data_IF_439096269787
#
_entry.id   IF_439096269787
#
_cell.length_a   1.000
_cell.length_b   1.000
_cell.length_c   1.000
_cell.angle_alpha   90.00
_cell.angle_beta   90.00
_cell.angle_gamma   90.00
#
_symmetry.space_group_name_H-M   'P 1'
#
loop_
_entity.id
_entity.type
_entity.pdbx_description
1 polymer ?
#
# COMPACT_ATOMS: atom_id res chain seq x y z
N UNK A 1 3.46 -14.68 -9.36
CA UNK A 1 4.61 -15.10 -8.92
C UNK A 1 4.80 -14.13 -8.05
N UNK A 2 5.13 -14.29 -6.96
CA UNK A 2 6.30 -12.92 -6.04
C UNK A 2 7.85 -13.22 -5.80
N UNK A 3 8.30 -11.99 -6.09
CA UNK A 3 9.68 -11.94 -5.89
C UNK A 3 10.32 -11.22 -4.93
N UNK A 4 11.39 -11.04 -4.16
CA UNK A 4 11.62 -10.24 -3.23
C UNK A 4 13.38 -10.64 -2.79
N UNK A 5 14.20 -9.96 -2.79
CA UNK A 5 15.61 -10.23 -2.03
C UNK A 5 15.41 -10.00 -0.31
N UNK A 6 16.01 -10.35 0.21
CA UNK A 6 15.34 -10.22 2.13
C UNK A 6 17.02 -10.79 2.47
N UNK A 7 17.39 -10.14 3.62
CA UNK A 7 18.60 -10.62 4.19
C UNK A 7 18.19 -10.03 5.90
N UNK A 8 18.60 -10.51 6.48
CA UNK A 8 18.70 -11.11 8.10
C UNK A 8 19.98 -10.80 8.96
N UNK A 9 20.28 -10.74 9.47
CA UNK A 9 21.96 -10.37 10.22
C UNK A 9 21.68 -11.93 11.55
N UNK A 10 20.57 -12.58 11.42
CA UNK A 10 20.19 -13.96 12.14
C UNK A 10 20.16 -14.99 10.80
N UNK A 11 20.56 -15.90 11.21
CA UNK A 11 20.28 -16.76 10.55
C UNK A 11 19.14 -18.20 10.97
N UNK A 12 17.99 -17.74 10.40
CA UNK A 12 16.42 -18.24 10.57
C UNK A 12 15.53 -17.98 9.52
N UNK A 13 14.61 -19.05 9.62
CA UNK A 13 13.29 -19.14 8.36
C UNK A 13 12.38 -18.29 9.19
N UNK A 14 11.56 -17.10 8.04
CA UNK A 14 10.99 -16.21 8.57
C UNK A 14 9.59 -16.74 7.65
N UNK A 15 8.42 -16.04 7.95
CA UNK A 15 6.92 -16.28 6.97
C UNK A 15 6.72 -14.96 7.06
N UNK A 16 6.02 -15.17 5.93
CA UNK A 16 4.99 -13.83 5.15
C UNK A 16 3.88 -14.44 4.82
N UNK A 17 2.46 -13.97 4.97
CA UNK A 17 1.74 -14.16 4.27
C UNK A 17 0.78 -13.55 3.61
N UNK A 18 -0.23 -13.73 2.83
CA UNK A 18 -0.54 -12.77 1.67
C UNK A 18 -2.47 -13.03 2.12
N UNK A 19 -3.05 -11.86 2.38
CA UNK A 19 -4.83 -11.89 2.50
C UNK A 19 -5.20 -11.54 1.02
N UNK A 20 -6.48 -11.89 1.63
CA UNK A 20 -7.82 -10.85 0.30
C UNK A 20 -8.62 -11.03 1.45
N UNK A 21 -9.13 -9.86 1.30
CA UNK A 21 -10.78 -9.56 1.90
C UNK A 21 -12.28 -9.21 1.20
N UNK A 22 -11.87 -9.33 -0.26
CA UNK A 22 -12.86 -9.41 -0.88
C UNK A 22 -13.96 -10.84 -1.26
N UNK A 23 -14.88 -10.59 -1.03
CA UNK A 23 -15.36 -12.08 -1.21
C UNK A 23 -15.45 -13.29 0.16
N UNK A 24 -15.17 -13.84 0.11
CA UNK A 24 -14.75 -14.61 1.83
C UNK A 24 -13.33 -14.39 1.77
N UNK A 25 -12.78 -13.89 2.76
CA UNK A 25 -11.53 -13.78 3.35
C UNK A 25 -10.45 -14.88 2.96
N UNK A 26 -9.49 -14.96 2.11
CA UNK A 26 -8.51 -15.72 1.92
C UNK A 26 -6.91 -15.73 2.60
N UNK A 27 -6.55 -16.86 3.22
CA UNK A 27 -4.64 -16.51 3.30
C UNK A 27 -4.18 -17.20 2.79
N UNK A 28 -2.77 -16.64 2.63
CA UNK A 28 -2.04 -17.64 2.09
C UNK A 28 -0.45 -17.65 2.90
N UNK A 29 -0.05 -18.45 3.72
CA UNK A 29 1.20 -18.26 4.22
C UNK A 29 2.00 -19.17 3.79
N UNK A 30 3.67 -18.39 3.52
CA UNK A 30 4.84 -19.13 3.55
C UNK A 30 5.66 -18.66 3.71
N UNK A 31 6.93 -19.48 4.09
CA UNK A 31 8.14 -19.52 4.40
C UNK A 31 9.40 -18.80 3.38
N UNK A 32 10.45 -18.32 3.76
CA UNK A 32 11.69 -17.72 3.16
C UNK A 32 12.61 -18.81 3.10
N UNK A 33 12.63 -20.14 3.59
CA UNK A 33 13.48 -21.09 4.16
C UNK A 33 14.81 -20.56 5.40
N UNK A 34 15.27 -21.28 5.62
CA UNK A 34 16.58 -20.59 6.65
C UNK A 34 17.33 -19.68 5.87
N UNK A 35 17.50 -18.83 6.07
CA UNK A 35 18.73 -17.36 5.65
C UNK A 35 19.97 -18.28 6.37
N UNK A 36 21.21 -17.45 5.36
CA UNK A 36 22.36 -17.25 5.68
C UNK A 36 22.41 -15.91 6.67
N UNK A 37 23.27 -15.95 7.72
CA UNK A 37 23.43 -14.65 8.42
C UNK A 37 23.77 -13.38 7.10
N UNK A 38 23.78 -12.48 7.70
CA UNK A 38 24.02 -11.04 6.72
C UNK A 38 24.25 -11.71 5.02
N UNK A 39 23.54 -12.10 4.37
CA UNK A 39 23.42 -12.29 3.00
C UNK A 39 21.87 -12.34 2.55
N UNK A 40 22.18 -11.16 1.45
CA UNK A 40 20.85 -11.09 0.68
C UNK A 40 20.95 -12.26 -0.52
N UNK A 41 19.51 -12.16 -0.39
CA UNK A 41 18.52 -14.24 -0.56
C UNK A 41 17.34 -13.31 -1.60
N UNK A 42 17.82 -13.74 -3.14
CA UNK A 42 16.32 -13.92 -3.72
C UNK A 42 15.03 -15.37 -3.66
N UNK A 43 13.98 -14.46 -3.13
CA UNK A 43 12.82 -15.55 -2.26
C UNK A 43 12.26 -15.32 -3.58
N UNK A 44 11.65 -16.56 -4.14
CA UNK A 44 10.78 -17.14 -5.20
C UNK A 44 9.69 -17.66 -5.25
N UNK A 45 8.49 -17.15 -4.64
CA UNK A 45 7.14 -18.05 -4.53
C UNK A 45 5.82 -18.07 -5.94
N UNK A 46 5.70 -19.07 -6.19
CA UNK A 46 4.61 -19.51 -7.20
C UNK A 46 3.35 -19.40 -6.14
N UNK A 47 2.64 -18.69 -6.51
CA UNK A 47 1.01 -18.43 -5.50
C UNK A 47 0.20 -18.98 -6.93
N UNK A 48 -0.56 -20.26 -6.40
CA UNK A 48 -1.82 -20.96 -7.03
C UNK A 48 -2.61 -19.73 -7.21
N UNK A 49 -3.56 -19.73 -8.35
CA UNK A 49 -5.03 -19.34 -7.93
C UNK A 49 -5.94 -19.95 -7.26
N UNK A 50 -6.74 -19.50 -6.99
CA UNK A 50 -7.69 -20.20 -5.80
C UNK A 50 -8.91 -19.38 -6.28
N UNK A 51 -10.47 -20.82 -6.37
CA UNK A 51 -11.70 -20.02 -6.93
C UNK A 51 -12.23 -18.99 -5.80
N UNK A 52 -11.82 -18.72 -4.79
CA UNK A 52 -12.09 -18.03 -3.81
C UNK A 52 -11.74 -16.74 -3.48
N UNK A 53 -10.75 -16.44 -4.92
CA UNK A 53 -9.79 -15.16 -4.79
C UNK A 53 -10.98 -14.41 -5.45
N UNK A 54 -11.77 -13.37 -4.88
CA UNK A 54 -12.14 -12.50 -5.50
C UNK A 54 -11.75 -11.28 -5.36
N UNK A 55 -12.03 -10.54 -6.38
CA UNK A 55 -11.57 -8.76 -6.08
C UNK A 55 -12.35 -7.85 -6.97
N UNK A 56 -13.22 -7.24 -6.31
CA UNK A 56 -13.96 -5.59 -7.06
C UNK A 56 -13.49 -4.75 -7.32
N UNK A 57 -14.46 -4.11 -7.71
CA UNK A 57 -13.93 -2.98 -8.30
C UNK A 57 -13.69 -1.38 -7.26
N UNK A 58 -14.02 -1.55 -5.64
CA UNK A 58 -14.06 -0.74 -4.95
C UNK A 58 -12.64 -0.01 -4.40
N UNK A 59 -12.44 0.26 -3.60
CA UNK A 59 -11.17 0.86 -3.05
C UNK A 59 -10.84 0.60 -1.73
N UNK A 60 -11.52 -0.56 -1.43
CA UNK A 60 -11.12 -1.57 -0.16
C UNK A 60 -9.53 -2.28 -0.73
N UNK A 61 -9.44 -2.73 0.14
CA UNK A 61 -8.04 -3.75 0.13
C UNK A 61 -8.44 -5.00 -0.57
N UNK A 62 -7.99 -5.49 -1.74
CA UNK A 62 -8.01 -6.53 -2.44
C UNK A 62 -7.11 -7.41 -2.16
N UNK A 63 -6.21 -6.72 -1.62
CA UNK A 63 -4.93 -8.13 -1.74
C UNK A 63 -3.44 -7.58 -0.86
N UNK A 64 -3.49 -8.02 0.16
CA UNK A 64 -2.11 -7.76 1.07
C UNK A 64 -1.57 -8.52 1.71
N UNK A 65 0.17 -7.84 1.27
CA UNK A 65 1.03 -8.78 1.29
C UNK A 65 1.85 -8.74 2.98
N UNK A 66 1.74 -9.25 3.98
CA UNK A 66 2.33 -8.99 5.35
C UNK A 66 3.84 -10.05 5.27
N UNK A 67 4.99 -9.24 5.35
CA UNK A 67 6.30 -9.94 6.15
C UNK A 67 6.32 -9.53 7.64
N UNK A 68 5.48 -11.13 7.84
CA UNK A 68 5.90 -11.70 9.36
C UNK A 68 7.20 -11.99 9.60
N UNK A 69 7.92 -10.53 10.36
CA UNK A 69 9.31 -11.17 10.72
C UNK A 69 9.28 -11.90 12.48
N UNK A 70 7.93 -11.52 12.96
CA UNK A 70 7.70 -12.25 14.26
C UNK A 70 6.22 -11.61 14.53
N UNK A 71 6.08 -13.07 15.26
CA UNK A 71 4.27 -12.52 15.60
C UNK A 71 4.27 -13.50 16.81
N UNK A 72 3.71 -13.11 17.97
CA UNK A 72 3.27 -13.62 19.10
C UNK A 72 2.01 -14.73 19.04
N UNK A 73 1.91 -15.86 20.07
CA UNK A 73 1.18 -16.73 19.93
C UNK A 73 0.10 -16.20 19.53
N UNK A 74 -1.05 -15.32 20.13
CA UNK A 74 -2.41 -15.10 19.62
C UNK A 74 -2.57 -14.97 18.16
N UNK A 75 -1.48 -15.05 17.35
CA UNK A 75 -0.93 -14.77 15.68
C UNK A 75 -0.64 -16.05 14.91
N UNK A 76 0.09 -17.39 15.89
CA UNK A 76 0.23 -18.52 15.35
C UNK A 76 0.18 -19.47 15.90
N UNK A 77 -0.03 -20.78 14.85
CA UNK A 77 -0.39 -21.99 15.42
C UNK A 77 0.23 -22.80 14.42
N UNK A 78 0.89 -24.43 15.26
CA UNK A 78 1.49 -25.10 14.16
C UNK A 78 0.94 -25.44 13.47
N UNK A 79 -0.40 -25.85 13.62
CA UNK A 79 -1.55 -26.08 12.64
C UNK A 79 -1.54 -25.53 11.03
N UNK A 80 -0.70 -24.29 11.18
CA UNK A 80 -1.26 -23.61 10.03
C UNK A 80 -0.24 -24.16 8.62
N UNK A 81 -1.09 -24.50 7.34
CA UNK A 81 -0.49 -25.13 6.34
C UNK A 81 0.23 -24.17 5.07
N UNK A 82 1.12 -24.60 5.15
CA UNK A 82 2.27 -23.56 4.29
C UNK A 82 1.90 -23.46 2.59
N UNK A 83 2.37 -22.57 1.94
CA UNK A 83 2.26 -22.81 0.38
C UNK A 83 0.39 -23.37 -0.03
N UNK A 84 -0.40 -23.00 0.82
CA UNK A 84 -2.06 -23.13 0.23
C UNK A 84 -2.95 -22.10 0.83
N UNK A 85 -3.62 -22.17 -0.04
CA UNK A 85 -4.56 -20.73 0.72
C UNK A 85 -5.38 -21.44 1.26
N UNK A 86 -6.18 -20.93 1.84
CA UNK A 86 -7.32 -21.26 3.15
C UNK A 86 -8.06 -20.47 3.74
N UNK A 87 -9.56 -20.36 4.41
CA UNK A 87 -10.37 -19.11 4.93
C UNK A 87 -9.37 -18.44 5.92
N UNK A 88 -9.51 -17.04 6.20
CA UNK A 88 -8.27 -16.43 6.65
C UNK A 88 -8.53 -16.54 8.30
N UNK A 89 -7.61 -17.07 9.35
CA UNK A 89 -7.87 -17.25 10.44
C UNK A 89 -7.31 -15.89 10.94
N UNK A 90 -7.37 -14.68 11.63
CA UNK A 90 -6.77 -13.61 12.44
C UNK A 90 -5.53 -14.10 13.37
N UNK A 91 -6.32 -15.34 13.79
CA UNK A 91 -5.29 -16.07 15.20
C UNK A 91 -4.45 -17.10 14.83
N UNK A 92 -4.13 -17.27 13.38
CA UNK A 92 -3.71 -18.57 12.75
C UNK A 92 -3.13 -17.46 11.56
N UNK A 93 -2.20 -16.94 11.85
CA UNK A 93 -2.05 -15.90 10.24
C UNK A 93 -0.90 -16.90 9.74
N UNK A 94 0.40 -17.25 10.67
CA UNK A 94 1.56 -18.18 10.49
C UNK A 94 2.01 -18.90 11.42
N UNK A 95 2.64 -20.51 11.17
CA UNK A 95 3.25 -21.37 11.83
C UNK A 95 4.03 -20.66 13.33
N UNK A 96 4.30 -21.37 13.95
CA UNK A 96 5.12 -20.28 15.48
C UNK A 96 6.18 -20.04 14.72
N UNK A 97 6.53 -18.78 15.27
CA UNK A 97 7.84 -18.63 15.11
C UNK A 97 8.82 -18.92 16.02
N UNK A 98 10.24 -19.14 15.31
CA UNK A 98 11.59 -19.68 16.03
C UNK A 98 11.87 -18.21 16.66
N UNK A 99 11.93 -17.80 18.08
CA UNK A 99 12.91 -16.66 18.63
C UNK A 99 13.73 -16.05 18.57
N UNK A 100 14.61 -16.65 17.65
CA UNK A 100 15.86 -16.37 18.18
C UNK A 100 16.14 -15.05 17.17
N UNK A 101 15.62 -14.38 16.06
CA UNK A 101 16.15 -13.24 15.73
C UNK A 101 15.43 -12.23 16.75
N UNK A 102 14.45 -12.30 17.09
CA UNK A 102 13.59 -11.33 18.58
C UNK A 102 14.29 -11.62 19.47
N UNK A 103 15.00 -12.31 20.13
CA UNK A 103 15.10 -12.41 21.23
C UNK A 103 16.70 -11.93 20.76
N UNK A 104 17.67 -11.65 19.79
CA UNK A 104 19.00 -11.05 19.69
C UNK A 104 18.86 -9.81 19.39
N UNK A 105 19.90 -8.57 20.23
CA UNK A 105 20.21 -7.67 20.59
C UNK A 105 20.86 -6.92 18.99
N UNK A 106 20.07 -5.67 18.75
CA UNK A 106 20.19 -5.20 17.51
C UNK A 106 20.17 -5.98 15.95
N UNK A 107 19.28 -7.12 16.21
CA UNK A 107 18.81 -7.44 14.90
C UNK A 107 18.30 -6.95 13.95
N UNK A 108 18.54 -7.17 12.57
CA UNK A 108 18.27 -6.71 11.44
C UNK A 108 17.23 -7.67 10.88
N UNK A 109 16.29 -7.10 9.91
CA UNK A 109 15.43 -7.57 8.54
C UNK A 109 15.44 -6.76 8.35
N UNK A 110 16.01 -6.61 6.23
CA UNK A 110 16.20 -5.98 5.27
C UNK A 110 15.25 -6.82 3.76
N UNK A 111 14.62 -5.82 3.26
CA UNK A 111 13.82 -6.29 2.29
C UNK A 111 13.69 -5.47 1.39
N UNK A 112 14.13 -5.94 -0.02
CA UNK A 112 13.66 -5.03 -1.23
C UNK A 112 13.28 -5.67 -2.80
N UNK A 113 12.72 -5.13 -3.50
CA UNK A 113 12.86 -5.55 -5.12
C UNK A 113 11.85 -6.21 -5.04
N UNK A 114 10.67 -5.89 -4.22
CA UNK A 114 9.27 -6.61 -4.23
C UNK A 114 8.83 -6.45 -5.42
N UNK A 115 8.18 -7.89 -6.13
CA UNK A 115 7.63 -7.82 -7.50
C UNK A 115 6.54 -9.05 -7.25
N UNK A 116 5.36 -8.19 -7.26
CA UNK A 116 4.17 -9.17 -7.87
C UNK A 116 3.57 -9.42 -9.43
N UNK A 117 4.00 -10.46 -9.55
CA UNK A 117 3.81 -10.43 -11.33
C UNK A 117 2.66 -11.62 -11.52
N UNK A 118 1.83 -12.01 -12.78
CA UNK A 118 0.92 -12.65 -13.06
C UNK A 118 1.98 -13.44 -14.04
N UNK A 119 1.32 -15.05 -13.63
CA UNK A 119 2.32 -16.28 -14.42
C UNK A 119 3.29 -16.88 -13.33
N UNK A 120 4.16 -17.60 -13.76
CA UNK A 120 4.72 -18.95 -12.83
C UNK A 120 6.35 -18.62 -13.12
N UNK A 121 6.71 -17.62 -13.83
CA UNK A 121 7.93 -17.14 -13.75
C UNK A 121 8.14 -15.64 -13.20
N UNK A 122 9.10 -15.72 -12.46
CA UNK A 122 9.71 -14.34 -11.81
C UNK A 122 11.17 -13.49 -13.24
N UNK A 123 10.59 -13.00 -13.44
CA UNK A 123 11.23 -11.82 -14.47
C UNK A 123 12.27 -10.94 -13.26
N UNK A 124 13.51 -10.32 -14.49
CA UNK A 124 14.08 -9.05 -13.53
C UNK A 124 13.51 -8.31 -13.31
N UNK A 125 13.82 -7.77 -11.64
CA UNK A 125 12.61 -6.47 -11.33
C UNK A 125 13.04 -5.59 -12.10
N UNK A 126 11.96 -5.12 -11.97
CA UNK A 126 11.50 -3.67 -12.96
C UNK A 126 11.98 -2.21 -12.79
N UNK A 127 13.06 -2.07 -12.39
CA UNK A 127 13.48 -0.20 -12.31
C UNK A 127 12.76 0.73 -12.54
N UNK A 128 11.83 1.47 -11.92
CA UNK A 128 11.81 2.31 -12.53
C UNK A 128 11.94 4.13 -12.68
N UNK A 129 12.35 4.96 -13.29
CA UNK A 129 12.91 6.20 -12.59
C UNK A 129 11.49 6.77 -11.50
N UNK A 130 12.49 7.87 -10.27
CA UNK A 130 11.48 8.34 -9.63
C UNK A 130 9.70 9.15 -10.02
N UNK A 131 10.41 9.41 -11.20
CA UNK A 131 9.42 10.35 -11.49
C UNK A 131 8.57 9.94 -12.33
N UNK A 132 8.49 8.77 -13.51
CA UNK A 132 7.84 7.74 -13.81
C UNK A 132 6.70 7.02 -12.83
N UNK A 133 7.10 6.71 -11.73
CA UNK A 133 6.78 5.56 -10.54
C UNK A 133 6.07 7.24 -10.03
N UNK A 134 5.95 7.90 -9.45
CA UNK A 134 5.89 9.43 -9.16
C UNK A 134 4.50 9.35 -9.58
N UNK A 135 4.43 10.03 -11.21
CA UNK A 135 3.52 10.24 -12.09
C UNK A 135 2.60 9.35 -12.28
N UNK A 136 2.93 7.40 -12.00
CA UNK A 136 2.11 6.69 -11.79
C UNK A 136 1.31 6.86 -10.13
N UNK A 137 1.91 6.84 -9.43
CA UNK A 137 0.96 6.76 -8.01
C UNK A 137 0.14 8.46 -7.74
N UNK A 138 0.21 9.28 -9.04
CA UNK A 138 -0.47 10.26 -8.97
C UNK A 138 -1.98 10.01 -9.77
N UNK A 139 -2.04 9.10 -10.35
CA UNK A 139 -3.05 8.50 -11.19
C UNK A 139 -4.08 8.11 -10.25
N UNK A 140 -3.62 7.77 -8.94
CA UNK A 140 -4.43 7.00 -7.92
C UNK A 140 -4.74 8.13 -6.65
N UNK A 141 -3.43 8.81 -6.53
CA UNK A 141 -3.92 9.70 -5.46
C UNK A 141 -2.88 10.93 -5.40
N UNK A 142 -3.58 12.31 -5.17
CA UNK A 142 -2.86 13.45 -5.13
C UNK A 142 -2.59 14.17 -3.92
N UNK A 143 -1.73 13.61 -2.99
CA UNK A 143 -1.93 14.92 -1.52
C UNK A 143 -1.28 15.84 -1.94
N UNK A 144 -1.61 17.32 -1.03
CA UNK A 144 -1.68 18.68 -1.72
C UNK A 144 -1.39 18.99 -0.12
N UNK A 145 -0.14 19.29 0.62
CA UNK A 145 0.56 19.57 2.04
C UNK A 145 -0.14 21.13 1.86
N UNK A 146 -0.07 21.26 3.26
CA UNK A 146 -0.43 22.72 3.87
C UNK A 146 0.70 23.44 3.06
N UNK A 147 0.73 24.58 3.20
CA UNK A 147 1.51 26.38 1.95
C UNK A 147 1.84 25.56 1.18
N UNK A 148 0.72 24.80 0.28
CA UNK A 148 1.12 24.65 -1.35
C UNK A 148 0.42 25.41 -2.17
N UNK A 149 0.98 26.06 -2.86
CA UNK A 149 -0.03 26.28 -4.00
C UNK A 149 -0.50 25.53 -5.26
N UNK A 150 -1.97 25.18 -5.10
CA UNK A 150 -2.10 23.94 -6.25
C UNK A 150 -2.71 24.58 -7.60
N UNK A 151 -2.77 26.01 -7.84
CA UNK A 151 -2.89 25.97 -8.91
C UNK A 151 -3.38 28.04 -9.28
N UNK A 152 -3.74 28.64 -10.25
CA UNK A 152 -4.85 29.68 -10.32
C UNK A 152 -6.08 29.50 -10.45
N UNK A 153 -7.25 29.91 -9.76
CA UNK A 153 -7.86 30.05 -10.39
C UNK A 153 -8.53 31.64 -10.16
N UNK A 154 -10.23 31.58 -10.98
CA UNK A 154 -10.72 32.96 -10.89
C UNK A 154 -12.07 32.49 -9.76
N UNK A 155 -12.01 33.75 -8.98
CA UNK A 155 -13.57 33.70 -8.18
C UNK A 155 -14.35 33.81 -9.13
N UNK A 156 -15.59 33.27 -8.73
CA UNK A 156 -16.97 33.08 -9.51
C UNK A 156 -18.18 33.87 -9.13
N UNK A 157 -18.01 33.95 -7.62
CA UNK A 157 -18.15 35.17 -6.80
C UNK A 157 -17.61 35.38 -5.36
N UNK A 158 -18.38 35.65 -4.09
CA UNK A 158 -17.44 36.29 -2.99
C UNK A 158 -17.14 34.53 -2.44
N UNK A 159 -18.17 33.77 -2.58
CA UNK A 159 -18.03 32.51 -1.84
C UNK A 159 -17.54 31.12 -2.38
N UNK A 160 -17.57 31.14 -3.66
CA UNK A 160 -17.43 30.22 -4.47
C UNK A 160 -15.49 30.70 -5.22
N UNK A 161 -15.18 29.94 -5.83
CA UNK A 161 -13.65 29.88 -6.61
C UNK A 161 -13.49 28.83 -7.30
N UNK A 162 -13.22 28.79 -8.39
CA UNK A 162 -12.88 27.80 -9.59
C UNK A 162 -11.48 27.46 -9.82
N UNK A 163 -10.75 26.61 -8.91
CA UNK A 163 -9.32 26.25 -9.40
C UNK A 163 -9.26 24.37 -9.85
N UNK A 164 -8.92 24.73 -11.16
CA UNK A 164 -8.15 23.60 -12.24
C UNK A 164 -7.08 23.05 -11.69
N UNK A 165 -7.19 21.58 -11.05
CA UNK A 165 -6.32 20.77 -10.53
C UNK A 165 -5.83 20.27 -11.83
N UNK A 166 -4.86 20.33 -12.58
CA UNK A 166 -4.96 18.96 -13.77
C UNK A 166 -3.81 17.78 -13.30
N UNK A 167 -4.51 16.55 -13.01
CA UNK A 167 -3.97 15.36 -12.47
C UNK A 167 -5.13 14.70 -13.41
N UNK A 168 -4.35 13.54 -14.20
CA UNK A 168 -5.12 12.25 -14.63
C UNK A 168 -5.30 11.31 -13.68
N UNK A 169 -6.77 11.68 -13.08
CA UNK A 169 -6.56 10.36 -12.25
C UNK A 169 -7.22 9.18 -13.20
N UNK A 170 -7.16 7.71 -12.41
CA UNK A 170 -7.68 6.52 -13.12
C UNK A 170 -9.17 6.36 -13.32
N UNK A 171 -9.72 7.27 -12.20
CA UNK A 171 -11.29 7.31 -12.02
C UNK A 171 -11.63 8.72 -11.41
N UNK A 172 -13.36 8.90 -11.07
CA UNK A 172 -13.45 9.86 -10.02
C UNK A 172 -12.97 10.04 -8.95
N UNK A 173 -12.36 11.31 -8.69
CA UNK A 173 -11.25 10.46 -6.70
C UNK A 173 -12.34 11.00 -6.24
N UNK A 174 -12.66 9.97 -4.84
CA UNK A 174 -13.18 10.76 -3.61
C UNK A 174 -12.22 11.52 -3.03
N UNK A 175 -12.48 13.38 -2.75
CA UNK A 175 -11.98 14.05 -2.23
C UNK A 175 -12.10 13.79 -0.74
N UNK A 176 -11.04 13.65 -0.16
CA UNK A 176 -10.85 14.24 1.62
C UNK A 176 -10.48 15.62 1.98
N UNK A 177 -10.92 16.48 2.56
CA UNK A 177 -9.87 17.24 3.17
C UNK A 177 -10.32 17.82 4.56
N UNK A 178 -9.12 18.08 5.61
CA UNK A 178 -8.67 17.96 6.80
C UNK A 178 -9.21 20.19 6.40
N UNK A 179 -10.40 20.43 7.42
CA UNK A 179 -10.61 21.88 7.58
C UNK A 179 -9.87 22.50 9.13
N UNK A 180 -9.30 23.77 8.60
CA UNK A 180 -8.69 24.44 9.72
C UNK A 180 -9.38 24.48 10.90
N UNK A 181 -9.18 25.15 12.23
CA UNK A 181 -9.93 25.60 13.07
C UNK A 181 -11.35 26.38 12.52
N UNK A 182 -11.03 27.27 11.75
CA UNK A 182 -11.84 28.00 11.15
C UNK A 182 -13.18 27.68 10.04
N UNK A 183 -12.87 26.45 9.59
CA UNK A 183 -13.93 25.86 8.67
C UNK A 183 -13.32 26.03 7.15
N UNK A 184 -12.85 26.72 6.70
CA UNK A 184 -12.11 26.78 5.45
C UNK A 184 -11.12 26.04 5.47
N UNK A 185 -11.23 25.62 4.02
CA UNK A 185 -10.03 24.36 3.15
C UNK A 185 -9.07 25.36 2.42
N UNK A 186 -9.56 26.43 2.11
CA UNK A 186 -8.78 26.91 0.89
C UNK A 186 -8.53 28.41 1.22
N UNK A 187 -7.39 29.21 1.50
CA UNK A 187 -7.12 30.68 1.38
C UNK A 187 -6.47 30.76 0.28
N UNK A 188 -7.31 31.81 -0.40
CA UNK A 188 -6.39 32.08 -1.83
C UNK A 188 -6.13 33.92 -1.12
N UNK A 189 -4.93 33.85 -1.81
CA UNK A 189 -4.30 35.47 -1.22
C UNK A 189 -4.34 35.97 -2.45
N UNK A 190 -4.76 37.45 -2.68
CA UNK A 190 -5.14 38.04 -3.68
C UNK A 190 -4.46 39.55 -3.28
N UNK A 191 -3.45 39.90 -3.96
CA UNK A 191 -2.53 40.64 -3.56
C UNK A 191 -2.25 40.92 -1.94
N UNK A 192 -2.56 42.31 -1.61
CA UNK A 192 -2.07 42.47 0.84
C UNK A 192 -3.28 41.43 1.57
N UNK A 193 -4.36 41.04 0.85
CA UNK A 193 -5.28 40.94 1.55
C UNK A 193 -6.05 39.69 1.10
N UNK A 194 -5.54 38.44 2.07
CA UNK A 194 -6.43 37.57 1.85
C UNK A 194 -7.69 37.07 1.79
N UNK A 195 -8.12 36.66 0.77
CA UNK A 195 -9.54 36.30 0.96
C UNK A 195 -9.70 34.37 1.10
N UNK A 196 -10.85 33.89 2.22
CA UNK A 196 -10.93 32.75 2.47
C UNK A 196 -12.21 32.09 1.44
N UNK A 197 -11.80 31.04 0.99
CA UNK A 197 -13.03 31.03 0.30
C UNK A 197 -13.03 29.62 0.31
N UNK A 198 -14.14 28.97 0.07
CA UNK A 198 -14.79 27.47 0.22
C UNK A 198 -15.04 27.06 -0.67
N UNK A 199 -14.66 25.99 -1.08
CA UNK A 199 -15.89 25.27 -2.58
C UNK A 199 -15.24 23.44 -1.85
N UNK A 200 -16.83 22.76 -2.26
CA UNK A 200 -16.41 21.82 -2.87
C UNK A 200 -16.51 21.64 -4.59
N UNK A 201 -15.83 20.93 -5.10
CA UNK A 201 -15.74 21.10 -6.81
C UNK A 201 -17.32 21.64 -7.06
N UNK A 202 -17.83 21.95 -7.95
CA UNK A 202 -19.08 21.75 -8.61
C UNK A 202 -19.15 20.58 -9.28
N UNK A 203 -19.56 20.34 -9.43
CA UNK A 203 -20.57 19.03 -10.04
C UNK A 203 -20.23 19.10 -11.85
N UNK A 204 -20.21 21.01 -12.41
CA UNK A 204 -20.18 21.45 -13.66
C UNK A 204 -18.53 20.98 -14.17
N UNK A 205 -17.52 20.69 -13.23
CA UNK A 205 -16.08 20.80 -13.45
C UNK A 205 -15.64 19.36 -13.55
N UNK A 206 -16.48 18.27 -13.91
CA UNK A 206 -16.44 17.09 -14.07
C UNK A 206 -16.82 16.82 -15.56
N UNK A 207 -17.32 18.02 -16.32
CA UNK A 207 -17.65 17.43 -17.75
C UNK A 207 -17.30 17.98 -19.00
N UNK A 208 -15.78 18.39 -18.47
CA UNK A 208 -14.83 18.81 -19.85
C UNK A 208 -13.92 18.35 -20.24
#
# INVERSE_FOLDING_TARGET
TLSFWVKSSVAQNFHADIRTFDGTAQGYCFETGTLTADTWTKIVKKIPGNSNLQFDNNNDSGITIVFGIYHGTDYTDAGVTLNQWGTYNGSQRMPTNTTTWYTTNDATFEYTGVQLEVGDTATTFEHRSYDEELKRCKRYALVIGSNQAIGTGSAYNSTNINIHIYNQFRATPTYSKTTGGAGYTWVVYYGSSGCLLYTSPSPRDEQS
#
